data_IF_021744039285
#
_entry.id   IF_021744039285
#
_cell.length_a   1.000
_cell.length_b   1.000
_cell.length_c   1.000
_cell.angle_alpha   90.00
_cell.angle_beta   90.00
_cell.angle_gamma   90.00
#
_symmetry.space_group_name_H-M   'P 1'
#
loop_
_entity.id
_entity.type
_entity.pdbx_description
1 polymer ?
#
# COMPACT_ATOMS: atom_id res chain seq x y z
N UNK A 1 -7.53 10.75 16.54
CA UNK A 1 -6.32 11.01 16.25
C UNK A 1 -5.64 10.00 15.83
N UNK A 2 -5.57 9.60 14.93
CA UNK A 2 -4.86 8.61 14.33
C UNK A 2 -2.94 8.14 14.61
N UNK A 3 -2.69 6.96 15.78
CA UNK A 3 -1.68 7.02 16.18
C UNK A 3 -0.85 6.24 14.94
N UNK A 4 -0.05 6.81 14.29
CA UNK A 4 0.56 6.56 12.76
C UNK A 4 2.18 6.53 12.70
N UNK A 5 2.72 4.85 12.37
CA UNK A 5 4.06 4.91 12.40
C UNK A 5 4.75 6.36 12.16
N UNK A 6 5.55 6.78 12.69
CA UNK A 6 6.47 8.08 12.44
C UNK A 6 7.10 8.13 10.73
N UNK A 7 7.35 6.75 10.55
CA UNK A 7 7.88 6.48 8.85
C UNK A 7 7.02 6.58 8.05
N UNK A 8 5.84 6.21 8.52
CA UNK A 8 4.82 6.46 7.49
C UNK A 8 4.36 8.06 7.33
N UNK A 9 4.33 8.96 8.75
CA UNK A 9 3.66 10.37 8.84
C UNK A 9 5.00 10.91 8.16
N UNK A 10 5.94 10.92 7.42
CA UNK A 10 7.23 11.75 6.90
C UNK A 10 6.95 11.01 5.51
N UNK A 11 6.40 9.54 5.27
CA UNK A 11 5.70 9.23 3.50
C UNK A 11 4.93 10.20 3.29
N UNK A 12 3.75 9.91 4.18
CA UNK A 12 2.66 10.87 4.05
C UNK A 12 2.87 12.54 3.17
N UNK A 13 3.63 13.16 4.24
CA UNK A 13 3.91 14.05 4.16
C UNK A 13 5.00 14.63 2.64
N UNK A 14 5.79 13.20 2.54
CA UNK A 14 6.84 14.03 1.09
C UNK A 14 5.73 13.53 0.29
N UNK A 15 4.73 12.74 -0.13
CA UNK A 15 3.56 12.08 -0.88
C UNK A 15 2.77 13.21 -1.41
N UNK A 16 2.14 13.87 -0.13
CA UNK A 16 1.54 15.06 -0.14
C UNK A 16 -0.01 15.24 0.81
N UNK A 17 -0.14 13.79 1.11
CA UNK A 17 -1.91 13.31 1.85
C UNK A 17 -1.18 11.86 1.67
N UNK A 18 -2.08 11.35 2.83
CA UNK A 18 -2.64 9.52 3.19
C UNK A 18 -3.72 9.85 2.59
N UNK A 19 -3.48 8.51 1.77
CA UNK A 19 -4.69 7.60 0.66
C UNK A 19 -4.27 6.22 1.27
N UNK A 20 -5.05 5.37 0.68
CA UNK A 20 -5.87 3.93 1.10
C UNK A 20 -4.42 3.00 0.57
N UNK A 21 -4.12 3.80 -0.78
CA UNK A 21 -3.09 2.90 -1.70
C UNK A 21 -1.22 3.55 -1.11
N UNK A 22 -1.38 4.62 -0.81
CA UNK A 22 0.51 4.65 -0.08
C UNK A 22 0.04 3.99 1.48
N UNK A 23 -0.81 3.78 2.11
CA UNK A 23 -0.74 3.11 3.42
C UNK A 23 -0.62 1.54 2.75
N UNK A 24 -1.05 1.10 1.96
CA UNK A 24 -1.00 -0.19 1.05
C UNK A 24 0.40 -0.48 1.10
N UNK A 25 0.79 0.73 0.03
CA UNK A 25 2.23 0.14 -0.09
C UNK A 25 3.26 0.42 0.85
N UNK A 26 3.18 1.17 2.03
CA UNK A 26 3.92 1.30 3.74
C UNK A 26 3.66 0.25 3.80
N UNK A 27 2.95 -0.54 3.98
CA UNK A 27 2.21 -2.25 4.40
C UNK A 27 3.36 -2.83 3.67
N UNK A 28 3.29 -3.21 2.26
CA UNK A 28 4.35 -4.46 1.98
C UNK A 28 5.80 -3.90 2.26
N UNK A 29 6.10 -2.26 2.06
CA UNK A 29 7.49 -2.30 2.38
C UNK A 29 7.94 -2.57 3.73
N UNK A 30 7.00 -2.35 4.53
CA UNK A 30 7.44 -3.15 5.75
C UNK A 30 7.40 -4.23 5.93
N UNK A 31 6.42 -5.28 5.17
CA UNK A 31 5.95 -6.62 5.24
C UNK A 31 7.85 -7.08 4.05
N UNK A 32 8.41 -6.76 3.64
CA UNK A 32 9.72 -6.87 2.95
C UNK A 32 10.56 -6.52 3.33
N UNK A 33 10.73 -5.41 4.25
CA UNK A 33 11.60 -4.86 5.04
C UNK A 33 12.08 -6.12 6.67
N UNK A 34 10.32 -6.53 7.00
CA UNK A 34 10.76 -7.40 7.86
C UNK A 34 11.33 -9.07 7.35
N UNK A 35 10.99 -9.52 6.25
CA UNK A 35 11.06 -10.18 5.75
C UNK A 35 12.89 -10.66 5.37
N UNK A 36 13.32 -9.34 4.64
CA UNK A 36 14.52 -9.54 4.84
C UNK A 36 15.36 -9.55 6.10
N UNK A 37 14.94 -8.74 6.83
CA UNK A 37 15.91 -8.80 8.00
C UNK A 37 15.61 -10.15 8.65
N UNK A 38 14.79 -10.91 8.76
CA UNK A 38 14.39 -12.53 9.09
C UNK A 38 15.53 -13.04 8.59
N UNK A 39 15.06 -13.04 7.35
CA UNK A 39 16.94 -13.64 6.16
C UNK A 39 18.40 -13.13 6.64
N UNK A 40 18.93 -12.37 7.42
CA UNK A 40 19.95 -11.62 8.03
C UNK A 40 20.30 -10.82 7.03
N UNK A 41 19.87 -10.16 5.78
CA UNK A 41 20.07 -9.35 4.82
C UNK A 41 20.42 -7.90 5.66
N UNK A 42 21.27 -7.35 5.28
CA UNK A 42 21.91 -6.16 5.87
C UNK A 42 21.70 -4.53 5.79
N UNK A 43 21.54 -4.88 4.38
CA UNK A 43 21.75 -3.76 3.36
C UNK A 43 20.12 -3.82 2.61
N UNK A 44 19.58 -2.74 2.46
CA UNK A 44 18.11 -2.88 1.40
C UNK A 44 18.60 -2.08 0.38
N UNK A 45 19.82 -1.79 -0.73
CA UNK A 45 20.12 -0.63 -1.62
C UNK A 45 20.25 -2.28 -2.63
N UNK A 46 19.84 -3.42 -2.52
CA UNK A 46 20.11 -4.33 -3.40
C UNK A 46 18.87 -4.99 -4.03
N UNK A 47 17.82 -4.61 -3.01
CA UNK A 47 16.52 -5.52 -3.69
C UNK A 47 15.83 -4.02 -4.35
N UNK A 48 14.76 -4.62 -5.11
CA UNK A 48 14.03 -4.13 -6.27
C UNK A 48 12.60 -4.73 -5.97
N UNK A 49 11.36 -3.81 -5.89
CA UNK A 49 9.99 -4.48 -5.82
C UNK A 49 9.33 -4.54 -7.03
N UNK A 50 9.09 -5.21 -8.15
CA UNK A 50 8.46 -5.45 -8.65
C UNK A 50 6.85 -5.33 -8.42
N UNK A 51 6.21 -4.21 -9.08
CA UNK A 51 4.30 -4.29 -8.97
C UNK A 51 3.97 -4.09 -10.27
N UNK A 52 2.75 -4.81 -9.68
CA UNK A 52 1.73 -5.32 -10.98
C UNK A 52 0.44 -3.64 -11.17
N UNK A 53 0.70 -3.12 -10.69
CA UNK A 53 -0.34 -1.98 -10.66
C UNK A 53 0.60 -0.78 -10.76
N UNK A 54 0.06 0.78 -11.08
CA UNK A 54 0.90 2.07 -11.17
C UNK A 54 -0.62 3.09 -10.27
N UNK A 55 -0.16 2.68 -8.78
CA UNK A 55 -1.00 3.49 -8.14
C UNK A 55 -0.12 4.13 -7.05
N UNK A 56 -0.24 4.97 -5.79
CA UNK A 56 -0.07 5.59 -4.64
C UNK A 56 1.41 4.66 -4.13
N UNK A 57 0.89 3.14 -3.83
CA UNK A 57 1.29 2.67 -3.28
C UNK A 57 3.05 2.40 -3.68
N UNK A 58 3.31 2.77 -5.44
CA UNK A 58 4.96 2.92 -5.56
C UNK A 58 5.97 3.33 -4.95
N UNK A 59 5.15 4.99 -4.98
CA UNK A 59 5.66 6.35 -3.81
C UNK A 59 6.25 5.52 -2.91
N UNK A 60 5.07 4.96 -1.99
CA UNK A 60 5.56 4.24 -0.55
C UNK A 60 6.88 4.02 -0.51
N UNK A 61 6.74 2.67 -1.53
CA UNK A 61 7.88 1.40 -1.59
C UNK A 61 8.86 2.65 -1.96
N UNK A 62 9.72 3.62 -2.85
CA UNK A 62 10.26 4.32 -3.13
C UNK A 62 10.90 5.38 -2.03
N UNK A 63 10.05 5.95 -1.25
CA UNK A 63 10.08 6.57 -0.47
C UNK A 63 10.94 6.24 1.02
N UNK A 64 10.07 4.42 0.94
CA UNK A 64 11.11 3.45 1.59
C UNK A 64 12.30 3.10 1.25
N UNK A 65 13.07 3.66 0.44
CA UNK A 65 14.41 3.38 0.12
C UNK A 65 14.40 2.45 -1.19
N UNK A 66 12.93 1.54 -1.58
CA UNK A 66 13.03 0.14 -2.61
C UNK A 66 13.14 0.86 -4.04
N UNK A 67 14.00 0.16 -4.79
CA UNK A 67 13.95 0.68 -6.49
C UNK A 67 12.42 0.18 -6.82
N UNK A 68 12.03 0.46 -7.80
CA UNK A 68 10.89 -0.05 -7.96
C UNK A 68 10.46 -0.23 -9.32
N UNK A 69 9.77 -0.95 -10.23
CA UNK A 69 9.63 -1.42 -11.19
C UNK A 69 8.08 -1.75 -11.23
N UNK A 70 8.14 -1.16 -12.68
CA UNK A 70 5.90 -1.25 -12.85
C UNK A 70 5.68 -1.96 -14.17
N UNK A 71 4.80 -3.41 -13.70
CA UNK A 71 4.10 -3.53 -15.16
C UNK A 71 2.58 -3.48 -14.98
N UNK A 72 1.89 -2.32 -15.32
CA UNK A 72 1.08 -2.10 -15.10
C UNK A 72 -0.53 -2.96 -15.31
N UNK A 73 -0.45 -4.05 -14.77
CA UNK A 73 -1.42 -5.18 -15.69
C UNK A 73 -2.76 -5.04 -14.94
N UNK A 74 -2.64 -4.27 -13.73
CA UNK A 74 -3.96 -3.71 -12.78
C UNK A 74 -4.23 -4.44 -11.44
N UNK A 75 -3.24 -5.20 -11.19
CA UNK A 75 -3.15 -6.52 -9.82
C UNK A 75 -2.27 -5.90 -8.93
N UNK A 76 -2.70 -5.52 -7.76
CA UNK A 76 -2.27 -5.23 -6.96
C UNK A 76 -0.97 -6.55 -5.85
N UNK A 77 -0.12 -6.84 -6.97
CA UNK A 77 0.73 -8.01 -6.57
C UNK A 77 2.07 -7.14 -6.49
N UNK A 78 2.93 -7.77 -6.02
CA UNK A 78 4.61 -6.97 -5.80
C UNK A 78 5.09 -8.03 -5.51
N UNK A 79 6.24 -7.99 -6.14
CA UNK A 79 7.21 -9.08 -6.12
C UNK A 79 8.85 -8.02 -5.62
N UNK A 80 9.10 -9.01 -4.16
CA UNK A 80 10.35 -8.69 -3.86
C UNK A 80 11.77 -9.26 -4.97
N UNK A 81 12.81 -8.44 -5.29
CA UNK A 81 14.04 -9.11 -6.02
C UNK A 81 14.77 -8.77 -5.46
N UNK A 82 16.06 -10.04 -5.70
CA UNK A 82 17.41 -8.81 -5.70
C UNK A 82 17.99 -8.51 -7.12
N UNK A 83 19.06 -7.68 -6.49
CA UNK A 83 19.67 -7.14 -8.01
C UNK A 83 20.36 -8.33 -8.83
N UNK A 84 19.93 -9.78 -9.00
CA UNK A 84 20.54 -11.17 -9.62
C UNK A 84 19.27 -10.86 -10.65
N UNK A 85 17.91 -10.33 -10.28
CA UNK A 85 16.60 -10.83 -10.85
C UNK A 85 16.02 -11.70 -9.82
N UNK A 86 16.65 -12.57 -8.99
CA UNK A 86 16.32 -13.64 -8.22
C UNK A 86 15.10 -13.07 -7.39
N UNK A 87 13.60 -13.95 -7.33
CA UNK A 87 12.68 -13.65 -6.40
C UNK A 87 12.98 -14.07 -5.12
N UNK A 88 12.87 -13.31 -4.26
CA UNK A 88 12.66 -13.59 -2.65
C UNK A 88 11.54 -13.64 -2.08
N UNK A 89 10.32 -12.87 -2.33
CA UNK A 89 9.44 -13.07 -1.73
C UNK A 89 8.51 -11.89 -2.74
N UNK A 90 7.42 -12.67 -2.61
CA UNK A 90 5.59 -12.19 -3.19
C UNK A 90 4.84 -12.39 -2.68
N UNK A 91 3.81 -11.14 -2.52
CA UNK A 91 2.52 -10.33 -2.17
C UNK A 91 1.75 -10.48 -2.93
N UNK A 92 0.88 -10.91 -2.64
CA UNK A 92 -0.78 -10.35 -3.36
C UNK A 92 -1.61 -9.70 -2.74
N UNK A 93 -2.06 -8.90 -2.47
CA UNK A 93 -3.16 -8.04 -1.60
C UNK A 93 -4.61 -8.75 -1.66
N UNK A 94 -5.09 -8.56 -0.67
CA UNK A 94 -6.64 -9.16 -0.63
C UNK A 94 -7.56 -8.39 -0.91
N UNK A 95 -8.29 -8.58 -1.74
CA UNK A 95 -9.51 -7.64 -2.88
C UNK A 95 -10.26 -7.10 -2.03
N UNK A 96 -10.56 -8.08 -0.83
CA UNK A 96 -11.61 -7.38 -0.21
C UNK A 96 -11.40 -6.34 1.10
N UNK A 97 -9.87 -5.69 0.70
CA UNK A 97 -9.41 -4.95 1.67
C UNK A 97 -9.17 -3.59 0.87
N UNK A 98 -8.67 -4.00 -1.14
CA UNK A 98 -8.63 -2.59 -1.66
C UNK A 98 -9.78 -2.55 -2.27
N UNK A 99 -10.81 -2.81 -2.09
CA UNK A 99 -11.91 -2.37 -3.09
C UNK A 99 -12.70 -0.90 -2.16
N UNK A 100 -12.87 0.20 -2.59
CA UNK A 100 -13.54 1.36 -1.67
C UNK A 100 -14.50 0.27 -1.60
N UNK A 101 -14.97 0.79 -0.12
CA UNK A 101 -16.56 0.59 0.45
C UNK A 101 -17.48 1.29 -0.54
N UNK A 102 -18.76 0.28 -1.01
CA UNK A 102 -19.65 0.39 -1.89
C UNK A 102 -20.51 1.96 -1.75
N UNK A 103 -20.50 2.73 -0.44
CA UNK A 103 -21.15 3.66 -0.12
C UNK A 103 -20.39 4.95 -0.95
N UNK A 104 -18.90 4.90 -0.83
CA UNK A 104 -18.01 5.55 -1.16
C UNK A 104 -17.54 6.03 -2.52
N UNK A 105 -18.60 4.81 -3.55
CA UNK A 105 -17.85 5.61 -4.58
C UNK A 105 -18.97 6.87 -5.65
N UNK A 106 -20.06 5.98 -5.30
CA UNK A 106 -21.48 7.27 -4.90
C UNK A 106 -21.34 8.68 -4.18
N UNK A 107 -20.56 8.95 -3.05
CA UNK A 107 -20.14 10.10 -2.51
C UNK A 107 -19.23 10.46 -3.11
N UNK A 108 -17.60 9.63 -3.59
CA UNK A 108 -16.47 10.21 -4.21
C UNK A 108 -17.20 10.38 -5.62
N UNK A 109 -17.99 10.48 -6.43
CA UNK A 109 -18.64 11.42 -7.08
C UNK A 109 -18.78 12.53 -7.13
N UNK A 110 -19.75 12.45 -6.00
CA UNK A 110 -20.39 13.88 -5.76
C UNK A 110 -19.59 14.90 -5.30
N UNK A 111 -18.18 14.74 -4.50
CA UNK A 111 -17.40 15.34 -3.98
C UNK A 111 -16.35 16.08 -5.06
N UNK A 112 -15.89 14.89 -6.08
CA UNK A 112 -14.94 15.20 -7.17
C UNK A 112 -15.86 15.95 -8.13
N UNK A 113 -17.39 16.16 -8.31
CA UNK A 113 -17.93 16.94 -9.08
C UNK A 113 -18.52 18.55 -8.44
N UNK A 114 -18.20 18.51 -6.86
CA UNK A 114 -18.46 19.69 -6.24
C UNK A 114 -19.71 19.79 -6.25
N UNK A 115 -20.49 18.84 -6.19
CA UNK A 115 -22.39 18.81 -6.02
C UNK A 115 -22.43 17.94 -4.29
N UNK A 116 -21.49 17.67 -3.79
CA UNK A 116 -21.70 17.23 -2.11
C UNK A 116 -22.13 17.97 -1.24
N UNK A 117 -22.96 17.98 -0.80
CA UNK A 117 -23.63 18.56 0.52
C UNK A 117 -22.47 18.29 1.68
N UNK A 118 -22.38 19.34 2.53
CA UNK A 118 -21.52 19.23 3.80
C UNK A 118 -21.39 17.85 4.49
N UNK A 119 -22.30 17.04 4.95
CA UNK A 119 -22.81 16.08 5.38
C UNK A 119 -22.10 14.82 4.50
N UNK A 120 -22.18 14.71 3.33
CA UNK A 120 -21.23 13.99 2.42
C UNK A 120 -20.03 14.66 2.39
N UNK A 121 -19.89 15.11 1.85
CA UNK A 121 -18.33 15.45 2.08
C UNK A 121 -17.52 15.05 3.59
N UNK A 122 -18.60 15.26 4.64
CA UNK A 122 -18.01 14.41 5.80
C UNK A 122 -18.21 12.89 5.94
N UNK A 123 -19.66 12.24 5.47
CA UNK A 123 -18.87 10.97 5.14
C UNK A 123 -18.06 10.21 4.54
N UNK A 124 -17.90 10.97 3.56
CA UNK A 124 -17.09 10.55 2.75
C UNK A 124 -15.28 10.48 2.95
N UNK A 125 -15.05 11.53 3.98
CA UNK A 125 -14.02 11.53 4.51
C UNK A 125 -13.67 10.47 5.53
N UNK A 126 -15.13 10.29 6.48
CA UNK A 126 -14.89 9.62 7.40
C UNK A 126 -15.02 7.86 6.87
N UNK A 127 -15.59 8.26 5.75
CA UNK A 127 -15.09 6.20 5.00
C UNK A 127 -13.70 5.76 4.76
N UNK A 128 -13.17 7.28 4.09
CA UNK A 128 -11.76 7.53 3.63
C UNK A 128 -11.10 6.97 4.84
N UNK A 129 -10.99 8.23 5.21
CA UNK A 129 -10.15 7.67 7.21
C UNK A 129 -10.00 6.42 7.27
N UNK A 130 -11.76 5.66 7.52
CA UNK A 130 -11.81 3.99 7.98
C UNK A 130 -11.10 3.24 7.22
N UNK A 131 -10.87 3.64 5.75
CA UNK A 131 -10.20 2.54 4.87
C UNK A 131 -8.77 2.69 5.37
N UNK A 132 -8.13 3.83 4.88
CA UNK A 132 -6.82 3.89 5.72
C UNK A 132 -6.44 2.86 6.85
N UNK A 133 -7.30 3.25 7.94
CA UNK A 133 -7.39 1.83 8.63
C UNK A 133 -7.69 1.21 9.34
N UNK A 134 -8.38 0.90 8.21
CA UNK A 134 -8.46 -1.02 8.16
C UNK A 134 -7.04 -1.01 7.34
N UNK A 135 -6.57 -0.95 6.56
CA UNK A 135 -5.25 -1.31 5.81
C UNK A 135 -4.10 -1.32 6.68
N UNK A 136 -3.96 -0.08 7.70
CA UNK A 136 -3.11 0.03 8.53
C UNK A 136 -3.19 -1.36 9.69
N UNK A 137 -4.20 -1.78 9.76
CA UNK A 137 -4.69 -2.20 11.00
C UNK A 137 -4.88 -3.82 10.93
N UNK A 138 -5.32 -3.90 9.82
CA UNK A 138 -4.92 -5.94 8.62
C UNK A 138 -3.87 -6.28 9.46
N UNK A 139 -4.01 -7.34 9.90
CA UNK A 139 -2.76 -8.94 9.99
C UNK A 139 -2.34 -8.40 8.58
N UNK A 140 -1.19 -9.32 9.12
CA UNK A 140 -0.12 -9.69 7.46
C UNK A 140 -1.11 -10.61 6.93
N UNK A 141 -1.77 -11.22 7.40
CA UNK A 141 -2.21 -12.80 7.40
C UNK A 141 -4.12 -12.37 6.42
N UNK A 142 -4.54 -11.37 6.95
CA UNK A 142 -5.23 -10.96 6.25
C UNK A 142 -5.35 -10.03 5.02
N UNK A 143 -4.11 -9.18 5.04
CA UNK A 143 -3.66 -7.98 4.26
C UNK A 143 -3.49 -9.22 2.67
N UNK A 144 -2.28 -10.14 2.91
CA UNK A 144 -1.88 -10.50 1.87
C UNK A 144 -1.94 -11.99 2.01
N UNK A 145 -2.75 -12.44 0.54
CA UNK A 145 -2.45 -13.74 -0.18
C UNK A 145 -1.26 -13.90 -0.44
N UNK A 146 -0.45 -15.12 -0.12
CA UNK A 146 0.74 -15.38 -0.24
C UNK A 146 0.94 -16.43 -1.45
N UNK A 147 0.91 -15.96 -2.82
CA UNK A 147 1.24 -17.08 -3.81
C UNK A 147 3.02 -17.04 -3.81
N UNK A 148 2.07 -19.09 -3.16
CA UNK A 148 4.07 -19.47 -3.24
C UNK A 148 4.72 -19.02 -2.25
N UNK A 149 5.16 -20.07 -1.21
CA UNK A 149 6.42 -20.10 -1.07
C UNK A 149 7.47 -20.92 -1.45
N UNK A 150 8.01 -20.19 -2.45
CA UNK A 150 8.73 -21.07 -3.43
C UNK A 150 10.41 -21.38 -2.53
N UNK A 151 10.38 -21.98 -1.82
CA UNK A 151 11.77 -22.48 -0.76
C UNK A 151 12.70 -22.70 -1.78
#
# INVERSE_FOLDING_TARGET
MLLVDLELKVIAEKHGHLCPYLALGWRVGSFFKKFLLEKEFTGFENFFVHSYTHTCALNALELMNFKVTCENIGEHVYLLQAITGKALSMVAVNSEIIVPPYKMEELAFKVYSDTALYYEKAHYNYLFDRWIVDILSASDEELFVFPHKKV
#
